data_IF_699981624604
#
_entry.id   IF_699981624604
#
_cell.length_a   1.000
_cell.length_b   1.000
_cell.length_c   1.000
_cell.angle_alpha   90.00
_cell.angle_beta   90.00
_cell.angle_gamma   90.00
#
_symmetry.space_group_name_H-M   'P 1'
#
loop_
_entity.id
_entity.type
_entity.pdbx_description
1 polymer ?
#
# COMPACT_ATOMS: atom_id res chain seq x y z
N UNK A 1 -14.33 27.30 -15.51
CA UNK A 1 -12.37 27.12 -15.54
C UNK A 1 -12.03 27.02 -14.03
N UNK A 2 -12.04 25.43 -13.82
CA UNK A 2 -11.40 24.47 -14.45
C UNK A 2 -9.71 24.85 -14.30
N UNK A 3 -9.11 23.64 -13.66
CA UNK A 3 -7.64 23.37 -13.93
C UNK A 3 -6.74 24.08 -12.86
N UNK A 4 -6.65 23.23 -11.44
CA UNK A 4 -5.51 23.02 -10.85
C UNK A 4 -5.30 21.39 -11.15
N UNK A 5 -4.64 21.19 -12.37
CA UNK A 5 -3.60 20.24 -12.20
C UNK A 5 -2.11 20.49 -12.03
N UNK A 6 -1.47 20.58 -11.35
CA UNK A 6 -0.17 20.37 -10.84
C UNK A 6 0.20 19.25 -9.77
N UNK A 7 -0.12 17.89 -10.35
CA UNK A 7 0.44 16.60 -10.14
C UNK A 7 2.47 16.91 -10.13
N UNK A 8 2.74 17.22 -9.16
CA UNK A 8 4.71 17.06 -9.13
C UNK A 8 4.75 17.32 -7.35
N UNK A 9 4.40 16.32 -6.64
CA UNK A 9 5.66 15.72 -5.13
C UNK A 9 6.57 14.92 -5.87
N UNK A 10 7.33 15.25 -6.51
CA UNK A 10 8.98 14.84 -6.88
C UNK A 10 9.17 14.54 -4.77
N UNK A 11 9.95 12.99 -4.70
CA UNK A 11 10.07 12.40 -3.98
C UNK A 11 10.77 13.45 -2.45
N UNK A 12 10.72 13.06 -1.24
CA UNK A 12 11.99 13.54 -0.64
C UNK A 12 10.40 12.82 0.90
N UNK A 13 11.09 11.79 1.32
CA UNK A 13 11.08 11.20 2.82
C UNK A 13 9.28 11.34 3.32
N UNK A 14 8.21 11.54 2.87
CA UNK A 14 7.36 11.38 3.36
C UNK A 14 6.28 10.07 2.77
N UNK A 15 5.72 9.83 3.84
CA UNK A 15 5.12 8.37 3.47
C UNK A 15 4.18 8.31 2.54
N UNK A 16 3.30 7.52 1.30
CA UNK A 16 3.03 7.72 0.25
C UNK A 16 1.54 8.32 0.29
N UNK A 17 0.69 9.22 0.13
CA UNK A 17 -0.07 10.06 0.67
C UNK A 17 -1.26 9.01 0.44
N UNK A 18 -1.49 7.94 0.41
CA UNK A 18 -2.69 6.21 -0.73
C UNK A 18 -2.18 5.23 0.78
N UNK A 19 -1.02 5.48 1.50
CA UNK A 19 -0.10 5.25 2.28
C UNK A 19 -1.55 4.39 3.42
N UNK A 20 -2.25 4.88 4.34
CA UNK A 20 -3.29 4.23 5.10
C UNK A 20 -4.32 3.72 4.15
N UNK A 21 -4.43 4.32 3.69
CA UNK A 21 -5.76 3.54 2.65
C UNK A 21 -5.22 1.99 2.29
N UNK A 22 -3.78 2.43 1.58
CA UNK A 22 -3.68 0.88 1.27
C UNK A 22 -3.48 -0.37 2.57
N UNK A 23 -3.26 0.17 3.55
CA UNK A 23 -2.92 -0.64 5.06
C UNK A 23 -4.78 -1.00 5.16
N UNK A 24 -5.42 -0.09 5.49
CA UNK A 24 -6.84 -0.38 5.60
C UNK A 24 -7.74 -1.72 4.39
N UNK A 25 -7.07 -1.30 2.94
CA UNK A 25 -7.62 -2.29 2.16
C UNK A 25 -7.02 -3.56 2.45
N UNK A 26 -5.94 -3.56 3.06
CA UNK A 26 -5.28 -4.70 3.13
C UNK A 26 -5.74 -5.58 4.42
N UNK A 27 -5.83 -4.82 5.48
CA UNK A 27 -6.69 -5.49 6.72
C UNK A 27 -8.20 -6.09 6.69
N UNK A 28 -8.76 -5.16 5.97
CA UNK A 28 -10.16 -5.50 5.50
C UNK A 28 -10.37 -6.96 4.28
N UNK A 29 -9.56 -7.00 3.64
CA UNK A 29 -9.85 -8.21 2.82
C UNK A 29 -8.80 -9.01 3.09
N UNK A 30 -7.61 -9.12 4.57
CA UNK A 30 -6.76 -9.95 5.11
C UNK A 30 -6.21 -10.23 3.92
N UNK A 31 -5.58 -9.54 3.01
CA UNK A 31 -4.31 -10.02 2.00
C UNK A 31 -4.01 -8.80 1.56
N UNK A 32 -2.34 -8.92 1.60
CA UNK A 32 -1.38 -7.98 1.25
C UNK A 32 -0.86 -8.51 -0.28
N UNK A 33 -1.46 -8.00 -1.39
CA UNK A 33 -1.41 -8.48 -2.76
C UNK A 33 -1.19 -7.14 -3.50
N UNK A 34 -0.04 -7.03 -4.36
CA UNK A 34 0.25 -5.55 -5.47
C UNK A 34 -1.48 -5.38 -5.92
N UNK A 35 -2.44 -6.47 -6.89
CA UNK A 35 -3.10 -6.74 -7.83
C UNK A 35 -4.20 -5.93 -6.78
N UNK A 36 -4.76 -6.31 -5.62
CA UNK A 36 -5.43 -5.69 -5.11
C UNK A 36 -5.52 -4.54 -4.42
N UNK A 37 -4.57 -4.01 -3.92
CA UNK A 37 -3.79 -2.26 -3.99
C UNK A 37 -4.35 -1.62 -5.14
N UNK A 38 -3.70 -2.13 -6.24
CA UNK A 38 -3.73 -1.30 -7.57
C UNK A 38 -5.56 -1.43 -8.12
N UNK A 39 -6.67 -2.22 -7.81
CA UNK A 39 -7.56 -2.05 -8.14
C UNK A 39 -8.41 -1.34 -7.44
N UNK A 40 -8.11 -1.16 -6.23
CA UNK A 40 -8.93 -0.67 -4.74
C UNK A 40 -8.67 1.04 -5.17
N UNK A 41 -7.47 1.48 -5.00
CA UNK A 41 -7.05 2.45 -5.09
C UNK A 41 -6.37 3.20 -6.86
N UNK A 42 -7.34 2.42 -7.81
CA UNK A 42 -6.77 2.89 -9.14
C UNK A 42 -5.34 3.19 -9.60
N UNK A 43 -4.28 2.38 -8.82
CA UNK A 43 -2.73 2.72 -8.80
C UNK A 43 -2.05 2.37 -9.41
N UNK A 44 -0.79 2.87 -10.67
CA UNK A 44 -0.01 1.56 -11.05
C UNK A 44 0.74 0.64 -10.25
N UNK A 45 1.15 -0.24 -10.69
CA UNK A 45 2.07 -1.40 -10.07
C UNK A 45 3.28 -1.25 -9.36
N UNK A 46 4.12 0.08 -9.59
CA UNK A 46 5.46 0.32 -9.34
C UNK A 46 4.77 1.26 -7.72
N UNK A 47 3.70 1.87 -7.63
CA UNK A 47 3.49 2.73 -6.83
C UNK A 47 2.91 1.39 -5.73
N UNK A 48 2.03 0.50 -6.37
CA UNK A 48 1.61 -0.19 -4.93
C UNK A 48 2.65 -0.68 -4.81
N UNK A 49 3.28 -1.90 -5.45
CA UNK A 49 4.91 -2.68 -4.92
C UNK A 49 4.94 -1.61 -3.68
N UNK A 50 5.65 -0.08 -4.13
CA UNK A 50 6.25 0.60 -2.82
C UNK A 50 5.24 0.62 -1.65
N UNK A 51 4.33 0.75 -2.06
CA UNK A 51 3.33 0.78 -0.73
C UNK A 51 3.59 -0.76 0.01
N UNK A 52 3.38 -1.55 -0.33
CA UNK A 52 3.25 -2.72 0.28
C UNK A 52 4.82 -3.46 0.91
N UNK A 53 5.92 -2.49 0.27
CA UNK A 53 7.30 -2.48 0.61
C UNK A 53 7.80 -1.53 1.96
N UNK A 54 6.79 -0.47 1.73
CA UNK A 54 6.20 0.75 3.32
C UNK A 54 6.11 -0.11 4.33
N UNK A 55 4.91 -1.42 3.74
CA UNK A 55 4.15 -1.90 4.61
C UNK A 55 5.20 -3.10 5.34
N UNK A 56 5.76 -3.76 4.64
CA UNK A 56 6.91 -4.46 5.09
C UNK A 56 7.86 -3.88 6.11
N UNK A 57 8.37 -2.66 5.82
CA UNK A 57 9.06 -1.77 6.58
C UNK A 57 8.82 -1.81 7.94
N UNK A 58 7.67 -1.19 8.22
CA UNK A 58 7.08 -1.03 9.34
C UNK A 58 6.28 -2.20 10.02
N UNK A 59 6.65 -3.33 9.75
CA UNK A 59 6.35 -4.96 10.26
C UNK A 59 4.86 -5.03 9.96
N UNK A 60 3.97 -4.37 9.14
CA UNK A 60 2.45 -5.02 8.97
C UNK A 60 2.60 -6.06 8.17
N UNK A 61 3.29 -6.20 7.46
CA UNK A 61 3.13 -7.25 6.16
C UNK A 61 4.64 -7.71 6.29
N UNK A 62 4.73 -9.38 6.04
CA UNK A 62 5.67 -10.04 5.99
C UNK A 62 6.50 -9.60 4.40
N UNK A 63 7.46 -10.20 3.97
CA UNK A 63 8.31 -10.22 2.97
C UNK A 63 7.65 -11.00 2.06
N UNK A 64 7.94 -10.40 0.47
CA UNK A 64 7.75 -11.06 -0.62
C UNK A 64 7.73 -12.29 -0.66
N UNK A 65 6.39 -13.25 -0.87
CA UNK A 65 6.74 -14.60 -1.56
C UNK A 65 6.64 -14.63 -2.65
N UNK A 66 7.35 -16.28 -3.62
CA UNK A 66 7.05 -16.48 -4.43
C UNK A 66 5.94 -16.41 -5.80
N UNK A 67 4.91 -15.85 -4.77
CA UNK A 67 3.83 -15.84 -5.82
C UNK A 67 3.44 -14.35 -5.91
N UNK A 68 4.26 -13.64 -5.17
CA UNK A 68 4.19 -11.86 -5.33
C UNK A 68 2.96 -11.37 -4.45
N UNK A 69 2.51 -12.24 -3.30
CA UNK A 69 1.77 -11.94 -2.45
C UNK A 69 2.23 -11.52 -1.13
N UNK A 70 2.01 -11.19 -0.23
CA UNK A 70 2.70 -11.09 1.41
C UNK A 70 1.70 -11.58 2.63
N UNK A 71 2.09 -12.14 3.24
CA UNK A 71 1.18 -12.23 5.10
C UNK A 71 1.25 -11.16 5.63
N UNK A 72 0.07 -10.57 6.24
CA UNK A 72 0.09 -10.07 7.20
C UNK A 72 0.09 -10.60 8.36
N UNK A 73 1.33 -9.99 9.07
CA UNK A 73 1.82 -9.87 10.59
C UNK A 73 1.43 -8.87 11.31
N UNK A 74 0.57 -7.95 11.57
CA UNK A 74 -0.01 -6.74 12.02
C UNK A 74 -0.24 -7.47 12.89
N UNK A 75 -0.48 -7.31 14.57
CA UNK A 75 -0.92 -7.76 15.46
C UNK A 75 -2.25 -7.38 15.56
N UNK A 76 -2.98 -8.63 15.45
CA UNK A 76 -4.82 -8.30 15.42
C UNK A 76 -4.77 -7.57 16.73
N UNK A 77 -5.46 -6.46 16.33
CA UNK A 77 -5.80 -5.29 17.81
C UNK A 77 -7.14 -6.02 17.43
N UNK A 78 -7.56 -7.75 18.35
CA UNK A 78 -8.18 -8.02 19.10
C UNK A 78 -8.14 -7.35 20.51
N UNK A 79 -8.65 -6.42 21.10
CA UNK A 79 -8.93 -5.70 22.33
C UNK A 79 -10.19 -7.05 22.80
#
# INVERSE_FOLDING_TARGET
DALTSEGGVMGGGESDAMYDQAVAIVLQHKRASISLVQRHLRIGYNRAARLLEQMEKSGLVSSMSTNGNRDIIAPNRAE
#
